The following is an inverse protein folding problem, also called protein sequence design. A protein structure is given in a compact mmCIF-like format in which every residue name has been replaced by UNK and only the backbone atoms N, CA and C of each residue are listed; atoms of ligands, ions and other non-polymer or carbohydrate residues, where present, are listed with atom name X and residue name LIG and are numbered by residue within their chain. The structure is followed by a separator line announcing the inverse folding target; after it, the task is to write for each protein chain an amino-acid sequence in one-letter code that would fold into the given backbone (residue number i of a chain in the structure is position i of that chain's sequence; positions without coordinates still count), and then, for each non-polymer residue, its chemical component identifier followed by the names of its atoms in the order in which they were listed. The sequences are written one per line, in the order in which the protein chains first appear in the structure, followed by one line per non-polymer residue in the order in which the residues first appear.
data_IF_332379360227
#
_entry.id   IF_332379360227
#
_cell.length_a   1.000
_cell.length_b   1.000
_cell.length_c   1.000
_cell.angle_alpha   90.00
_cell.angle_beta   90.00
_cell.angle_gamma   90.00
#
_symmetry.space_group_name_H-M   'P 1'
#
loop_
_entity.id
_entity.type
_entity.pdbx_description
1 polymer ?
#
# COMPACT_ATOMS: atom_id res chain seq x y z
N UNK A 1 99.08 21.48 77.14
CA UNK A 1 98.91 22.04 76.16
C UNK A 1 98.40 22.25 74.84
N UNK A 2 96.81 21.54 74.77
CA UNK A 2 95.84 22.31 74.63
C UNK A 2 95.41 22.90 73.24
N UNK A 3 94.86 22.62 72.82
CA UNK A 3 93.90 23.34 71.63
C UNK A 3 94.00 22.82 70.00
N UNK A 4 92.46 22.76 69.56
CA UNK A 4 92.64 22.65 67.98
C UNK A 4 92.84 21.20 67.39
N UNK A 5 92.03 19.85 67.74
CA UNK A 5 91.83 18.77 67.60
C UNK A 5 90.69 18.46 66.25
N UNK A 6 90.32 19.57 65.68
CA UNK A 6 89.28 19.57 64.88
C UNK A 6 89.40 19.87 63.26
N UNK A 7 90.63 20.07 62.78
CA UNK A 7 90.66 20.84 61.15
C UNK A 7 91.66 19.78 60.87
N UNK A 8 92.28 18.37 60.73
CA UNK A 8 92.43 17.62 60.01
C UNK A 8 91.90 16.38 59.47
N UNK A 9 90.81 16.56 58.97
CA UNK A 9 89.57 15.50 58.64
C UNK A 9 89.07 15.46 57.54
N UNK A 10 89.03 16.58 56.78
CA UNK A 10 88.47 17.13 55.37
C UNK A 10 89.19 17.33 54.67
N UNK A 11 90.17 16.69 54.49
CA UNK A 11 90.81 17.17 52.88
C UNK A 11 92.02 15.74 52.53
N UNK A 12 91.38 14.40 53.00
CA UNK A 12 91.73 13.12 52.14
C UNK A 12 90.34 12.25 51.98
N UNK A 13 89.27 12.90 51.84
CA UNK A 13 88.23 11.83 50.95
C UNK A 13 89.09 11.17 49.26
N UNK A 14 89.38 10.63 49.66
CA UNK A 14 90.07 9.30 48.97
C UNK A 14 88.87 9.33 47.75
N UNK A 15 89.46 9.88 46.65
CA UNK A 15 88.66 10.13 45.13
C UNK A 15 88.47 8.50 45.45
N UNK A 16 86.69 8.29 45.43
CA UNK A 16 86.42 6.90 45.77
C UNK A 16 86.56 6.75 43.89
N UNK A 17 86.57 5.55 43.83
CA UNK A 17 86.76 4.73 42.36
C UNK A 17 85.22 4.54 41.52
N UNK A 18 84.30 4.76 42.23
CA UNK A 18 82.81 4.60 41.40
C UNK A 18 82.62 6.14 41.25
N UNK A 19 83.28 7.30 41.97
CA UNK A 19 82.93 8.50 41.65
C UNK A 19 83.36 9.19 40.06
N UNK A 20 84.62 8.02 39.98
CA UNK A 20 85.29 8.64 38.57
C UNK A 20 84.84 7.58 37.77
N UNK A 21 83.86 7.13 37.98
CA UNK A 21 83.24 5.32 37.08
C UNK A 21 81.72 6.45 36.67
N UNK A 22 81.14 7.04 37.76
CA UNK A 22 79.45 8.05 37.88
C UNK A 22 79.85 9.01 36.94
N UNK A 23 81.30 9.89 36.74
CA UNK A 23 81.36 10.68 35.29
C UNK A 23 81.71 10.21 34.12
N UNK A 24 82.05 9.25 34.18
CA UNK A 24 82.39 8.58 32.39
C UNK A 24 80.87 7.83 32.41
N UNK A 25 79.84 7.26 33.40
CA UNK A 25 78.63 7.01 32.63
C UNK A 25 77.52 7.62 32.74
N UNK A 26 77.72 8.74 33.44
CA UNK A 26 76.92 10.49 32.76
C UNK A 26 77.70 10.94 31.60
N UNK A 27 78.62 11.14 31.64
CA UNK A 27 78.81 11.06 30.02
C UNK A 27 78.72 10.11 28.68
N UNK A 28 78.64 8.67 29.15
CA UNK A 28 78.53 7.45 28.27
C UNK A 28 76.84 7.88 28.26
N UNK A 29 76.26 8.01 29.01
CA UNK A 29 74.71 8.19 29.01
C UNK A 29 74.29 9.48 28.12
N UNK A 30 74.66 10.63 28.01
CA UNK A 30 74.83 11.89 27.13
C UNK A 30 75.08 11.68 25.86
N UNK A 31 76.24 10.48 25.38
CA UNK A 31 77.13 10.48 24.74
C UNK A 31 76.08 9.24 24.21
N UNK A 32 75.68 8.27 24.63
CA UNK A 32 74.72 7.38 23.98
C UNK A 32 74.16 7.99 22.52
N UNK A 33 74.70 8.13 21.43
CA UNK A 33 74.34 8.27 19.94
C UNK A 33 72.93 7.06 19.80
N UNK A 34 72.02 7.47 20.30
CA UNK A 34 70.56 6.80 20.02
C UNK A 34 69.78 7.28 18.52
N UNK A 35 71.13 7.90 17.94
CA UNK A 35 70.78 7.99 16.37
C UNK A 35 69.93 6.92 15.51
N UNK A 36 70.50 5.79 16.07
CA UNK A 36 69.80 4.60 15.15
C UNK A 36 68.82 4.55 16.09
N UNK A 37 68.66 4.48 17.39
CA UNK A 37 67.32 4.15 18.16
C UNK A 37 66.03 5.26 17.67
N UNK A 38 66.27 6.46 17.93
CA UNK A 38 65.54 7.53 17.22
C UNK A 38 65.31 7.52 15.96
N UNK A 39 66.16 7.21 14.72
CA UNK A 39 65.94 7.15 13.27
C UNK A 39 65.33 5.57 13.13
N UNK A 40 65.55 5.12 13.73
CA UNK A 40 64.70 3.05 13.93
C UNK A 40 62.94 4.03 13.73
N UNK A 41 63.06 4.44 14.95
CA UNK A 41 61.48 5.07 15.36
C UNK A 41 60.60 5.73 14.33
N UNK A 42 61.64 6.44 14.10
CA UNK A 42 61.55 7.40 12.95
C UNK A 42 60.84 7.07 11.59
N UNK A 43 61.38 6.16 11.10
CA UNK A 43 61.59 5.28 10.57
C UNK A 43 60.16 4.33 9.94
N UNK A 44 59.67 3.84 11.44
CA UNK A 44 58.91 2.84 11.93
C UNK A 44 57.13 3.62 11.60
N UNK A 45 57.48 4.70 12.62
CA UNK A 45 56.08 5.58 12.59
C UNK A 45 56.26 6.03 10.69
N UNK A 46 56.88 6.43 9.92
CA UNK A 46 57.10 6.72 8.24
C UNK A 46 55.96 5.06 7.76
N UNK A 47 56.78 4.39 8.08
CA UNK A 47 56.47 3.10 7.42
C UNK A 47 55.02 2.63 8.00
N UNK A 48 54.33 3.27 9.03
CA UNK A 48 53.20 2.95 9.51
C UNK A 48 52.24 4.20 9.07
N UNK A 49 52.59 4.85 8.97
CA UNK A 49 51.56 5.81 7.93
C UNK A 49 51.67 5.90 6.43
N UNK A 50 52.73 5.04 5.94
CA UNK A 50 52.72 5.08 4.70
C UNK A 50 51.88 3.89 4.55
N UNK A 51 51.71 2.92 4.96
CA UNK A 51 51.22 1.82 5.42
C UNK A 51 49.50 1.97 5.23
N UNK A 52 48.94 2.94 6.17
CA UNK A 52 48.05 3.53 6.13
C UNK A 52 47.03 4.42 5.35
N UNK A 53 48.13 5.30 4.73
CA UNK A 53 47.71 5.65 3.45
C UNK A 53 47.36 5.07 2.04
N UNK A 54 48.11 3.94 2.33
CA UNK A 54 48.02 2.80 0.71
C UNK A 54 46.29 2.55 1.08
N UNK A 55 46.37 1.72 2.54
CA UNK A 55 45.37 1.34 2.84
C UNK A 55 43.83 1.77 2.83
N UNK A 56 43.63 3.60 3.38
CA UNK A 56 42.81 4.28 3.23
C UNK A 56 42.53 4.34 1.22
N UNK A 57 43.53 4.98 0.43
CA UNK A 57 43.24 4.73 -0.75
C UNK A 57 42.78 3.28 -1.29
N UNK A 58 43.15 2.50 -0.80
CA UNK A 58 42.43 1.14 -1.49
C UNK A 58 40.98 0.81 -0.93
N UNK A 59 40.70 1.43 0.15
CA UNK A 59 39.28 1.21 1.22
C UNK A 59 38.25 1.67 0.06
N UNK A 60 37.43 1.48 -0.60
CA UNK A 60 36.65 2.25 -1.35
C UNK A 60 35.52 2.51 -0.02
N UNK A 61 34.98 3.67 0.05
CA UNK A 61 34.16 4.47 1.12
C UNK A 61 32.65 3.81 0.81
N UNK A 62 32.35 2.74 1.04
CA UNK A 62 30.81 2.52 0.27
C UNK A 62 29.77 3.53 1.12
N UNK A 63 29.87 4.48 -0.09
CA UNK A 63 28.33 4.90 0.60
C UNK A 63 27.26 4.30 0.23
N UNK A 64 26.97 3.93 1.11
CA UNK A 64 25.20 3.25 1.10
C UNK A 64 24.53 4.61 0.83
N UNK A 65 23.65 5.39 -0.08
CA UNK A 65 22.90 6.05 -0.55
C UNK A 65 21.65 5.23 -0.44
N UNK A 66 21.02 5.35 0.84
CA UNK A 66 19.93 4.04 1.11
C UNK A 66 18.58 5.18 0.58
N UNK A 67 18.67 5.37 -0.90
CA UNK A 67 17.49 5.67 -1.25
C UNK A 67 16.24 5.20 -1.22
N UNK A 68 15.41 5.52 -0.96
CA UNK A 68 13.61 5.08 -0.39
C UNK A 68 12.96 4.94 -1.40
N UNK A 69 13.70 4.08 -2.67
CA UNK A 69 13.05 3.88 -3.79
C UNK A 69 11.35 3.37 -3.01
N UNK A 70 9.91 3.60 -3.02
CA UNK A 70 8.74 3.13 -2.89
C UNK A 70 8.57 2.52 -4.40
N UNK A 71 8.71 1.23 -4.07
CA UNK A 71 8.02 0.33 -5.33
C UNK A 71 6.37 0.90 -5.00
N UNK A 72 5.97 1.64 -6.05
CA UNK A 72 4.53 1.93 -6.03
C UNK A 72 4.48 0.76 -7.26
N UNK A 73 3.43 -0.36 -6.89
CA UNK A 73 3.12 -1.16 -8.02
C UNK A 73 2.26 -0.29 -9.23
N UNK A 74 2.64 -0.02 -10.25
CA UNK A 74 1.39 0.83 -11.27
C UNK A 74 0.18 -0.01 -11.43
N UNK A 75 -0.51 -1.45 -10.28
CA UNK A 75 -1.58 -1.66 -10.56
C UNK A 75 -2.53 -0.57 -10.36
N UNK A 76 -3.22 0.05 -11.41
CA UNK A 76 -4.44 1.22 -10.87
C UNK A 76 -5.26 0.36 -10.29
N UNK A 77 -5.64 0.66 -8.97
CA UNK A 77 -6.84 0.49 -8.37
C UNK A 77 -7.91 0.68 -9.15
N UNK A 78 -8.09 0.05 -10.40
CA UNK A 78 -9.71 0.32 -10.70
C UNK A 78 -10.86 0.27 -9.66
N UNK A 79 -11.24 1.32 -8.99
CA UNK A 79 -12.21 1.01 -8.30
C UNK A 79 -13.18 0.51 -9.46
N UNK A 80 -14.27 -0.16 -9.82
CA UNK A 80 -14.88 -0.80 -10.02
C UNK A 80 -16.12 -0.51 -9.24
N UNK A 81 -16.61 0.78 -9.37
CA UNK A 81 -17.68 1.62 -8.55
C UNK A 81 -18.94 1.65 -9.66
N UNK A 82 -20.02 0.62 -9.27
CA UNK A 82 -21.13 -0.01 -10.31
C UNK A 82 -22.53 1.58 -9.62
N UNK A 83 -22.13 1.77 -10.94
CA UNK A 83 -23.44 3.08 -11.16
C UNK A 83 -25.12 2.94 -10.74
N UNK A 84 -24.94 1.85 -10.36
CA UNK A 84 -26.37 1.05 -9.49
C UNK A 84 -26.00 0.37 -8.65
N UNK A 85 -26.32 1.00 -6.97
CA UNK A 85 -26.36 -0.17 -6.16
C UNK A 85 -27.60 -1.15 -5.68
N UNK A 86 -27.33 -2.31 -6.72
CA UNK A 86 -28.06 -3.82 -6.12
C UNK A 86 -27.71 -4.16 -5.27
N UNK A 87 -28.62 -4.96 -4.32
CA UNK A 87 -28.07 -5.46 -3.25
C UNK A 87 -27.02 -6.86 -3.85
N UNK A 88 -25.51 -6.86 -3.20
CA UNK A 88 -25.14 -7.61 -3.41
C UNK A 88 -25.24 -8.86 -2.94
N UNK A 89 -25.57 -9.95 -4.03
CA UNK A 89 -26.27 -11.43 -3.76
C UNK A 89 -24.94 -12.05 -3.29
N UNK A 90 -24.12 -12.50 -4.27
CA UNK A 90 -22.93 -13.15 -3.71
C UNK A 90 -21.78 -12.48 -4.11
N UNK A 91 -20.15 -12.74 -3.77
CA UNK A 91 -19.10 -12.56 -3.84
C UNK A 91 -18.09 -13.76 -3.96
N UNK A 92 -17.86 -14.10 -5.47
CA UNK A 92 -17.65 -15.43 -4.95
C UNK A 92 -16.15 -14.98 -5.34
N UNK A 93 -15.40 -14.49 -4.70
CA UNK A 93 -13.65 -14.11 -5.37
C UNK A 93 -13.51 -13.05 -4.18
N UNK A 94 -12.07 -13.47 -3.72
CA UNK A 94 -11.20 -12.60 -2.60
C UNK A 94 -10.06 -12.26 -3.16
N UNK A 95 -9.58 -10.89 -2.22
CA UNK A 95 -8.61 -10.55 -2.38
C UNK A 95 -6.96 -11.20 -2.50
N UNK A 96 -6.83 -10.72 -4.04
CA UNK A 96 -5.57 -12.07 -4.44
C UNK A 96 -5.62 -13.11 -5.48
N UNK A 97 -7.15 -13.80 -5.56
CA UNK A 97 -7.39 -14.75 -5.89
C UNK A 97 -6.94 -14.37 -7.80
N UNK A 98 -6.48 -15.29 -8.63
CA UNK A 98 -6.33 -15.07 -10.03
C UNK A 98 -7.79 -14.87 -10.95
N UNK A 99 -8.04 -14.34 -11.60
CA UNK A 99 -9.28 -13.97 -11.85
C UNK A 99 -8.81 -14.39 -13.66
N UNK A 100 -10.06 -15.49 -14.50
CA UNK A 100 -9.59 -15.67 -15.77
C UNK A 100 -10.85 -14.75 -16.63
N UNK A 101 -10.72 -14.43 -18.06
CA UNK A 101 -11.76 -13.61 -18.45
C UNK A 101 -12.83 -14.31 -18.57
N UNK A 102 -13.78 -13.95 -18.01
CA UNK A 102 -15.63 -14.09 -18.22
C UNK A 102 -15.44 -15.24 -16.99
N UNK A 103 -14.94 -15.13 -16.15
CA UNK A 103 -15.45 -15.68 -14.67
C UNK A 103 -16.14 -14.45 -13.70
N UNK A 104 -17.42 -15.51 -13.20
CA UNK A 104 -18.46 -14.33 -12.70
C UNK A 104 -17.75 -13.78 -11.41
N UNK A 105 -17.68 -12.58 -11.00
CA UNK A 105 -16.81 -11.78 -9.75
C UNK A 105 -17.82 -11.70 -8.69
N UNK A 106 -18.96 -11.13 -9.22
CA UNK A 106 -19.98 -10.74 -8.42
C UNK A 106 -21.60 -10.92 -8.64
N UNK A 107 -22.19 -11.25 -8.31
CA UNK A 107 -23.82 -11.60 -8.25
C UNK A 107 -24.93 -10.52 -7.85
N UNK A 108 -24.98 -9.81 -8.39
CA UNK A 108 -26.23 -8.55 -7.94
C UNK A 108 -27.63 -9.17 -7.89
N UNK A 109 -27.97 -9.02 -6.87
CA UNK A 109 -29.81 -9.51 -6.55
C UNK A 109 -30.60 -8.41 -7.51
N UNK A 110 -31.32 -9.49 -8.38
CA UNK A 110 -32.01 -9.08 -9.32
C UNK A 110 -33.72 -9.23 -8.82
N UNK A 111 -33.34 -9.48 -7.62
CA UNK A 111 -35.01 -9.44 -7.11
C UNK A 111 -35.95 -8.13 -7.97
N UNK A 112 -35.26 -6.84 -7.16
CA UNK A 112 -35.10 -5.53 -7.63
C UNK A 112 -36.22 -5.29 -8.96
N UNK A 113 -35.08 -5.58 -9.34
CA UNK A 113 -34.99 -5.00 -10.87
C UNK A 113 -35.94 -5.66 -11.61
N UNK A 114 -35.77 -7.02 -11.31
CA UNK A 114 -36.91 -8.18 -12.01
C UNK A 114 -38.59 -7.58 -11.70
N UNK A 115 -38.72 -7.44 -10.52
CA UNK A 115 -40.24 -6.93 -10.07
C UNK A 115 -40.34 -5.57 -10.79
N UNK A 116 -39.35 -4.39 -11.05
CA UNK A 116 -39.49 -3.66 -11.97
C UNK A 116 -39.92 -3.46 -13.21
N UNK A 117 -39.36 -4.75 -14.10
CA UNK A 117 -39.33 -5.40 -14.86
C UNK A 117 -41.04 -5.97 -15.15
N UNK A 118 -41.48 -7.00 -14.80
CA UNK A 118 -42.32 -7.86 -14.07
C UNK A 118 -44.47 -6.47 -13.62
N UNK A 119 -43.59 -5.05 -13.47
CA UNK A 119 -44.79 -4.21 -13.19
C UNK A 119 -44.86 -3.43 -14.32
N UNK A 120 -43.88 -2.74 -14.96
CA UNK A 120 -43.85 -2.46 -16.24
C UNK A 120 -45.22 -3.21 -17.28
N UNK A 121 -44.12 -4.32 -17.36
CA UNK A 121 -45.12 -5.18 -18.32
C UNK A 121 -46.55 -5.45 -17.96
N UNK A 122 -47.17 -6.07 -16.92
CA UNK A 122 -48.22 -5.75 -16.18
C UNK A 122 -48.93 -4.39 -16.78
N UNK A 123 -48.48 -3.29 -16.59
CA UNK A 123 -49.00 -2.06 -16.64
C UNK A 123 -49.03 -1.96 -18.27
N UNK A 124 -48.29 -2.22 -19.15
CA UNK A 124 -48.29 -1.94 -20.51
C UNK A 124 -49.34 -2.91 -20.92
N UNK A 125 -49.51 -3.88 -20.44
CA UNK A 125 -50.90 -5.52 -21.01
C UNK A 125 -52.19 -4.97 -20.66
N UNK A 126 -52.17 -3.95 -18.85
CA UNK A 126 -53.88 -3.82 -18.56
C UNK A 126 -53.89 -2.57 -20.13
N UNK A 127 -53.20 -1.44 -19.82
CA UNK A 127 -53.61 0.22 -20.73
C UNK A 127 -53.80 -0.40 -22.45
N UNK A 128 -53.00 -2.01 -22.79
CA UNK A 128 -53.52 -2.31 -23.82
C UNK A 128 -54.59 -3.53 -24.11
N UNK A 129 -55.31 -3.74 -22.82
CA UNK A 129 -56.54 -4.91 -22.83
C UNK A 129 -57.53 -3.44 -22.74
N UNK A 130 -57.35 -2.58 -21.90
CA UNK A 130 -58.06 -1.19 -21.84
C UNK A 130 -58.81 -0.72 -23.21
N UNK A 131 -57.60 -0.06 -23.63
CA UNK A 131 -57.26 0.16 -25.28
C UNK A 131 -58.38 -0.23 -26.37
N UNK A 132 -58.12 -1.69 -26.37
CA UNK A 132 -59.16 -2.50 -26.88
C UNK A 132 -60.22 -2.15 -26.81
N UNK A 133 -60.65 -2.77 -25.23
CA UNK A 133 -61.94 -2.21 -25.22
C UNK A 133 -62.76 -0.99 -25.22
N UNK A 134 -61.69 0.14 -24.99
CA UNK A 134 -62.35 1.39 -25.26
C UNK A 134 -63.01 2.12 -27.05
N UNK A 135 -61.58 1.30 -27.30
CA UNK A 135 -62.02 1.33 -28.87
C UNK A 135 -62.89 0.27 -29.75
N UNK A 136 -63.53 -0.97 -29.11
CA UNK A 136 -64.70 -1.63 -29.75
C UNK A 136 -66.20 -0.87 -29.00
N UNK A 137 -65.95 0.00 -27.52
CA UNK A 137 -66.81 0.50 -27.44
C UNK A 137 -67.25 2.14 -28.16
N UNK A 138 -66.35 2.66 -27.98
CA UNK A 138 -66.15 4.12 -29.49
C UNK A 138 -66.42 3.99 -30.76
N UNK A 139 -66.67 2.66 -31.49
CA UNK A 139 -66.63 2.81 -32.68
C UNK A 139 -67.62 1.57 -32.34
N UNK A 140 -68.25 0.97 -31.93
CA UNK A 140 -69.08 -0.22 -32.11
C UNK A 140 -68.27 -1.28 -32.42
N UNK A 141 -67.36 -1.06 -32.67
CA UNK A 141 -66.93 -2.79 -33.28
C UNK A 141 -66.86 -4.26 -32.55
N UNK A 142 -66.33 -5.15 -32.93
CA UNK A 142 -66.33 -6.13 -32.25
C UNK A 142 -65.22 -6.10 -31.21
N UNK A 143 -64.94 -6.66 -29.97
CA UNK A 143 -64.08 -6.67 -29.17
C UNK A 143 -63.01 -7.31 -29.67
N UNK A 144 -62.22 -6.82 -30.15
CA UNK A 144 -60.24 -7.73 -30.21
C UNK A 144 -59.37 -7.73 -29.60
N UNK A 145 -58.45 -8.44 -28.68
CA UNK A 145 -57.24 -7.76 -28.12
C UNK A 145 -55.91 -8.15 -28.89
N UNK A 146 -55.13 -7.65 -28.87
CA UNK A 146 -53.93 -8.20 -29.22
C UNK A 146 -53.48 -9.86 -28.72
N UNK A 147 -52.53 -10.15 -29.52
CA UNK A 147 -51.73 -11.50 -29.17
C UNK A 147 -51.09 -11.52 -27.97
N UNK A 148 -50.53 -10.66 -27.10
CA UNK A 148 -49.40 -9.68 -25.95
C UNK A 148 -50.24 -9.56 -24.73
N UNK A 149 -51.80 -9.60 -24.93
CA UNK A 149 -52.38 -9.35 -23.69
C UNK A 149 -52.78 -10.65 -23.36
N UNK A 150 -52.33 -10.91 -21.95
CA UNK A 150 -53.03 -11.84 -21.47
C UNK A 150 -53.66 -12.38 -21.17
N UNK A 151 -54.38 -13.80 -20.85
CA UNK A 151 -55.72 -14.48 -21.10
C UNK A 151 -57.12 -14.19 -19.88
N UNK A 152 -56.25 -13.89 -18.59
CA UNK A 152 -57.02 -13.18 -17.78
C UNK A 152 -57.56 -11.85 -17.69
N UNK A 153 -56.62 -11.09 -18.76
CA UNK A 153 -56.83 -9.48 -19.00
C UNK A 153 -57.89 -9.05 -19.62
N UNK A 154 -58.30 -10.35 -20.74
CA UNK A 154 -59.28 -10.12 -21.90
C UNK A 154 -60.22 -11.07 -21.22
N UNK A 155 -60.35 -11.85 -20.76
CA UNK A 155 -61.77 -12.10 -19.78
C UNK A 155 -62.12 -11.21 -19.12
N UNK A 156 -61.39 -10.80 -17.89
CA UNK A 156 -61.71 -9.93 -17.39
C UNK A 156 -62.56 -8.43 -18.40
N UNK A 157 -61.88 -7.87 -18.70
CA UNK A 157 -62.16 -6.51 -19.86
C UNK A 157 -63.24 -6.93 -20.84
N UNK A 158 -63.55 -8.39 -21.56
CA UNK A 158 -64.62 -8.70 -22.17
C UNK A 158 -66.30 -8.99 -21.10
N UNK A 159 -66.22 -9.34 -20.09
CA UNK A 159 -67.13 -9.11 -19.21
C UNK A 159 -67.48 -7.75 -19.04
N UNK A 160 -66.67 -6.89 -18.56
CA UNK A 160 -67.30 -5.52 -18.17
C UNK A 160 -67.56 -4.74 -19.78
N UNK A 161 -66.82 -4.95 -20.66
CA UNK A 161 -67.60 -4.67 -22.29
C UNK A 161 -68.88 -5.40 -22.12
N UNK A 162 -69.31 -6.58 -21.97
CA UNK A 162 -70.40 -7.33 -22.05
C UNK A 162 -71.71 -6.67 -20.90
N UNK A 163 -71.48 -6.45 -19.67
CA UNK A 163 -71.90 -5.99 -18.28
C UNK A 163 -72.78 -4.14 -19.26
N UNK A 164 -71.60 -3.75 -19.52
CA UNK A 164 -72.05 -2.75 -20.27
C UNK A 164 -72.87 -2.38 -21.49
N UNK A 165 -72.32 -2.95 -22.24
CA UNK A 165 -73.59 -3.32 -23.47
C UNK A 165 -75.16 -3.16 -22.71
N UNK A 166 -75.46 -4.74 -22.10
CA UNK A 166 -76.68 -4.93 -21.16
C UNK A 166 -77.55 -3.46 -20.85
N UNK A 167 -76.65 -3.02 -20.04
CA UNK A 167 -77.23 -1.70 -19.24
C UNK A 167 -77.21 -0.84 -20.27
N UNK A 168 -76.82 -0.24 -21.18
CA UNK A 168 -77.42 0.93 -22.41
C UNK A 168 -78.64 0.58 -23.08
N UNK A 169 -78.58 -0.88 -23.14
CA UNK A 169 -80.26 -1.82 -23.71
C UNK A 169 -81.26 -1.42 -23.05
N UNK A 170 -81.27 -1.38 -21.22
CA UNK A 170 -82.35 -1.45 -20.96
C UNK A 170 -82.98 -0.44 -20.65
N UNK A 171 -81.71 0.69 -20.72
CA UNK A 171 -82.26 2.53 -20.42
C UNK A 171 -83.39 3.20 -20.89
N UNK A 172 -83.39 3.24 -22.47
CA UNK A 172 -83.96 3.06 -23.60
C UNK A 172 -85.40 3.17 -23.76
N UNK A 173 -86.09 1.83 -22.48
CA UNK A 173 -87.46 1.20 -22.71
C UNK A 173 -88.05 1.66 -21.41
N UNK A 174 -88.08 3.18 -21.02
CA UNK A 174 -89.19 3.32 -20.20
C UNK A 174 -90.31 4.72 -21.15
N UNK A 175 -91.50 4.17 -21.08
CA UNK A 175 -92.64 5.12 -21.54
C UNK A 175 -92.68 5.96 -20.92
#
# INVERSE_FOLDING_TARGET
MTEKTERNKASSEVVRQSDLALLTDVQAALQQEKHHALFLMVIFLLVLVVTFVIWAWNSPLDEVTRGQGSIIPGSREQVIQTLDPGILKTLEVREGDIVEKGQVLLTLDDTRSSAMLRESEARVNNLEAVRARLRAEAYSESLTFPDDVPADLRERESTVYRLRKTETGTKHRRP
#
